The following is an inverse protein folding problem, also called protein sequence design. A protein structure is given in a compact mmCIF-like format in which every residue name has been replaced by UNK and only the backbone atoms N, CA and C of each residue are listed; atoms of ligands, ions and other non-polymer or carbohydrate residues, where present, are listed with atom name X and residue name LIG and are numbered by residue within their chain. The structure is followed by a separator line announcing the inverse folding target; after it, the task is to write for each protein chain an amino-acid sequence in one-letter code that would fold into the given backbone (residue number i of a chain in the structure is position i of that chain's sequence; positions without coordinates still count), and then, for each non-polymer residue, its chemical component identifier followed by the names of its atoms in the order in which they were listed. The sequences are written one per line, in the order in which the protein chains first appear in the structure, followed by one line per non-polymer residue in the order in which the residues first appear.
data_IF_085259629919
#
_entry.id   IF_085259629919
#
_cell.length_a   1.000
_cell.length_b   1.000
_cell.length_c   1.000
_cell.angle_alpha   90.00
_cell.angle_beta   90.00
_cell.angle_gamma   90.00
#
_symmetry.space_group_name_H-M   'P 1'
#
loop_
_entity.id
_entity.type
_entity.pdbx_description
1 polymer ?
#
# COMPACT_ATOMS: atom_id res chain seq x y z
N UNK A 1 -18.73 -12.58 13.03
CA UNK A 1 -18.21 -12.50 11.84
C UNK A 1 -18.08 -13.09 10.77
N UNK A 2 -18.62 -12.59 9.51
CA UNK A 2 -18.49 -13.47 8.33
C UNK A 2 -17.45 -13.32 7.77
N UNK A 3 -16.34 -14.44 6.76
CA UNK A 3 -15.06 -13.93 6.23
C UNK A 3 -15.07 -12.48 4.90
N UNK A 4 -16.18 -12.19 4.41
CA UNK A 4 -15.88 -11.28 3.91
C UNK A 4 -15.88 -9.82 4.64
N UNK A 5 -17.31 -9.95 5.67
CA UNK A 5 -17.11 -8.90 7.06
C UNK A 5 -15.55 -8.37 7.18
N UNK A 6 -14.97 -9.78 7.76
CA UNK A 6 -13.59 -9.76 8.63
C UNK A 6 -12.72 -9.26 7.34
N UNK A 7 -12.81 -9.64 6.23
CA UNK A 7 -11.71 -8.80 5.03
C UNK A 7 -12.01 -7.44 4.81
N UNK A 8 -13.00 -6.86 4.95
CA UNK A 8 -13.52 -5.91 4.72
C UNK A 8 -12.65 -4.58 5.80
N UNK A 9 -13.39 -5.45 7.56
CA UNK A 9 -12.43 -4.67 8.44
C UNK A 9 -11.25 -5.03 8.52
N UNK A 10 -10.24 -5.92 8.23
CA UNK A 10 -8.54 -6.28 7.78
C UNK A 10 -8.28 -4.74 6.75
N UNK A 11 -8.72 -4.81 5.59
CA UNK A 11 -8.51 -3.77 4.81
C UNK A 11 -8.65 -2.37 5.59
N UNK A 12 -9.98 -2.01 5.91
CA UNK A 12 -10.10 -1.08 7.07
C UNK A 12 -9.01 -0.33 8.12
N UNK A 13 -8.88 -1.45 8.41
CA UNK A 13 -7.81 -1.32 9.60
C UNK A 13 -6.61 -1.07 9.32
N UNK A 14 -6.21 -1.76 8.00
CA UNK A 14 -4.82 -1.51 7.46
C UNK A 14 -4.66 -0.34 6.81
N UNK A 15 -5.84 0.15 5.93
CA UNK A 15 -5.73 1.81 5.35
C UNK A 15 -5.70 2.81 6.41
N UNK A 16 -6.38 2.63 7.54
CA UNK A 16 -6.43 3.58 8.55
C UNK A 16 -5.02 3.90 9.43
N UNK A 17 -4.23 2.87 9.72
CA UNK A 17 -2.95 2.64 9.93
C UNK A 17 -1.77 3.30 9.01
N UNK A 18 -1.96 2.95 7.84
CA UNK A 18 -1.16 3.22 6.85
C UNK A 18 -1.09 4.94 6.83
N UNK A 19 -2.08 5.36 6.38
CA UNK A 19 -3.02 6.51 6.68
C UNK A 19 -2.52 7.59 7.51
N UNK A 20 -2.79 7.27 8.37
CA UNK A 20 -2.03 8.09 9.74
C UNK A 20 -0.76 7.62 10.09
N UNK A 21 0.02 6.57 9.81
CA UNK A 21 1.67 5.97 10.48
C UNK A 21 2.19 7.46 10.77
N UNK A 22 2.16 8.50 10.07
CA UNK A 22 2.98 9.63 10.35
C UNK A 22 2.40 10.38 11.77
N UNK A 23 1.35 10.74 11.80
CA UNK A 23 0.29 11.39 13.04
C UNK A 23 0.85 10.35 14.29
N UNK A 24 0.57 8.83 14.44
CA UNK A 24 0.97 7.98 15.06
C UNK A 24 2.44 8.07 15.68
N UNK A 25 3.18 7.78 14.76
CA UNK A 25 4.91 7.57 15.11
C UNK A 25 5.66 8.84 15.26
N UNK A 26 5.63 10.05 14.48
CA UNK A 26 6.15 10.96 14.50
C UNK A 26 5.94 11.90 15.81
N UNK A 27 5.58 11.53 16.81
CA UNK A 27 5.08 12.12 18.49
C UNK A 27 6.52 11.85 19.28
N UNK A 28 6.86 10.47 18.62
CA UNK A 28 8.09 9.23 19.61
C UNK A 28 8.91 9.40 18.79
N UNK A 29 9.35 10.45 17.91
CA UNK A 29 10.89 11.11 17.48
C UNK A 29 11.59 11.51 18.41
N UNK A 30 12.54 10.87 18.56
CA UNK A 30 13.53 12.12 19.36
C UNK A 30 15.16 11.71 19.27
N UNK A 31 15.77 13.36 19.39
CA UNK A 31 17.06 13.18 19.32
C UNK A 31 17.54 13.38 20.89
N UNK A 32 18.55 12.09 21.15
CA UNK A 32 19.53 12.39 21.70
C UNK A 32 19.93 13.72 23.01
N UNK A 33 19.74 13.49 24.06
CA UNK A 33 20.43 14.86 25.13
C UNK A 33 21.32 15.00 24.79
N UNK A 34 22.54 16.38 25.38
CA UNK A 34 23.30 16.36 25.39
C UNK A 34 24.11 15.38 26.58
N UNK A 35 23.65 15.11 27.24
CA UNK A 35 23.53 14.20 28.70
C UNK A 35 24.02 13.09 27.75
N UNK A 36 22.55 12.35 27.73
CA UNK A 36 22.79 11.09 26.87
C UNK A 36 23.70 10.81 26.45
N UNK A 37 24.63 11.67 24.93
CA UNK A 37 25.62 11.89 24.24
C UNK A 37 26.84 11.52 24.99
N UNK A 38 26.93 12.78 26.14
CA UNK A 38 28.20 12.26 26.58
C UNK A 38 28.44 10.77 27.25
N UNK A 39 27.09 10.21 27.80
CA UNK A 39 27.10 8.63 28.55
C UNK A 39 27.54 8.01 27.74
N UNK A 40 26.97 8.40 26.08
CA UNK A 40 26.94 7.08 25.19
C UNK A 40 28.90 6.88 25.15
N UNK A 41 29.25 8.28 24.07
CA UNK A 41 30.56 8.62 23.87
C UNK A 41 30.99 8.16 24.99
N UNK A 42 31.43 8.16 26.31
CA UNK A 42 32.10 7.39 27.22
C UNK A 42 31.94 5.80 27.23
N UNK A 43 30.91 5.47 27.05
CA UNK A 43 30.88 3.74 26.92
C UNK A 43 30.86 3.28 26.04
N UNK A 44 31.46 3.90 24.53
CA UNK A 44 31.70 3.31 23.42
C UNK A 44 33.22 3.88 23.59
N UNK A 45 33.54 4.88 23.99
CA UNK A 45 35.71 4.74 24.30
C UNK A 45 35.87 3.64 25.53
N UNK A 46 35.38 3.72 26.36
CA UNK A 46 35.38 2.62 27.36
C UNK A 46 35.22 0.61 26.67
N UNK A 47 34.25 0.68 25.42
CA UNK A 47 34.35 -0.76 25.01
C UNK A 47 35.06 -0.89 23.72
N UNK A 48 34.95 -0.18 23.02
CA UNK A 48 35.73 -0.14 21.61
C UNK A 48 37.07 0.93 21.71
N UNK A 49 37.85 1.67 23.10
CA UNK A 49 38.78 2.21 22.43
C UNK A 49 39.09 3.82 21.76
N UNK A 50 37.89 4.02 20.70
CA UNK A 50 37.51 4.71 19.67
C UNK A 50 35.86 5.27 19.56
N UNK A 51 36.02 6.67 19.10
CA UNK A 51 34.59 6.93 18.74
C UNK A 51 33.38 7.11 17.35
N UNK A 52 32.79 6.47 17.34
CA UNK A 52 32.51 6.58 15.72
C UNK A 52 31.53 7.44 15.59
N UNK A 53 30.59 7.51 16.40
CA UNK A 53 29.35 8.95 16.07
C UNK A 53 29.13 9.81 17.28
N UNK A 54 30.14 11.14 17.20
CA UNK A 54 30.50 12.09 17.98
C UNK A 54 28.64 13.34 18.07
N UNK A 55 27.78 13.03 16.95
CA UNK A 55 26.82 13.49 16.89
C UNK A 55 25.63 12.95 18.05
N UNK A 56 24.45 13.84 18.45
CA UNK A 56 23.51 12.92 18.94
C UNK A 56 22.86 12.16 18.01
N UNK A 57 22.09 10.88 18.82
CA UNK A 57 21.39 10.20 17.70
C UNK A 57 19.90 10.87 17.57
N UNK A 58 19.52 10.37 16.52
CA UNK A 58 18.00 10.77 15.93
C UNK A 58 17.34 9.38 15.96
N UNK A 59 16.30 9.04 16.98
CA UNK A 59 15.71 7.27 16.41
C UNK A 59 14.24 7.70 17.17
N UNK A 60 13.75 6.82 16.62
CA UNK A 60 11.94 6.21 17.16
C UNK A 60 12.22 5.54 18.28
N UNK A 61 11.80 6.20 19.29
CA UNK A 61 11.52 6.60 20.90
C UNK A 61 10.56 5.19 20.78
N UNK A 62 10.75 3.54 20.16
CA UNK A 62 9.73 2.76 19.80
C UNK A 62 9.05 2.23 21.62
N UNK A 63 10.15 1.99 22.55
CA UNK A 63 9.46 1.60 24.19
C UNK A 63 8.54 2.50 24.46
N UNK A 64 8.00 4.11 24.01
CA UNK A 64 7.62 5.15 25.09
C UNK A 64 6.33 4.36 23.55
N UNK A 65 5.64 2.99 22.98
CA UNK A 65 4.53 2.88 22.39
C UNK A 65 3.91 1.48 23.49
N UNK A 66 5.04 1.29 24.45
CA UNK A 66 4.30 -0.03 24.84
C UNK A 66 3.63 0.46 26.02
N UNK A 67 2.81 1.67 26.14
CA UNK A 67 1.95 2.15 26.94
C UNK A 67 0.84 2.23 26.22
N UNK A 68 0.74 2.00 24.73
CA UNK A 68 -0.48 1.80 23.78
C UNK A 68 -0.46 0.98 23.03
N UNK A 69 0.18 -0.31 23.48
CA UNK A 69 0.24 -1.55 22.61
C UNK A 69 -1.15 -2.31 22.90
N UNK A 70 -1.73 -2.17 23.83
CA UNK A 70 -3.02 -2.83 23.90
C UNK A 70 -3.78 -2.03 23.41
N UNK A 71 -3.89 -1.05 23.26
CA UNK A 71 -5.31 -0.25 21.90
C UNK A 71 -4.82 -0.63 21.13
N UNK A 72 -3.48 -0.92 20.49
CA UNK A 72 -3.22 -1.45 19.04
C UNK A 72 -3.83 -3.28 19.08
N UNK A 73 -3.52 -3.88 19.79
CA UNK A 73 -4.32 -5.22 19.92
C UNK A 73 -5.47 -4.92 20.20
N UNK A 74 -6.67 -4.48 20.33
CA UNK A 74 -7.43 -4.09 20.27
C UNK A 74 -7.76 -3.93 19.18
N UNK A 75 -7.43 -2.38 18.40
CA UNK A 75 -8.13 -2.19 17.51
C UNK A 75 -7.49 -2.92 16.05
N UNK A 76 -6.24 -3.68 15.79
CA UNK A 76 -6.16 -4.84 14.96
C UNK A 76 -6.83 -6.29 14.95
N UNK A 77 -7.23 -6.27 16.24
CA UNK A 77 -8.16 -8.32 15.99
C UNK A 77 -9.38 -8.16 17.18
N UNK A 78 -9.94 -6.90 17.24
CA UNK A 78 -11.38 -6.97 18.04
C UNK A 78 -12.00 -7.52 16.76
N UNK A 79 -13.77 -7.55 17.00
CA UNK A 79 -14.77 -7.98 16.21
C UNK A 79 -15.50 -6.56 16.24
N UNK A 80 -15.41 -5.74 16.84
CA UNK A 80 -16.33 -4.44 16.78
C UNK A 80 -15.55 -3.60 15.64
N UNK A 81 -16.63 -3.22 15.03
CA UNK A 81 -16.47 -1.99 13.83
C UNK A 81 -14.92 -0.96 14.06
N UNK A 82 -13.68 -0.68 13.29
CA UNK A 82 -12.79 -0.29 13.06
C UNK A 82 -13.13 1.44 14.44
N UNK A 83 -14.20 2.05 13.79
CA UNK A 83 -14.90 3.13 14.27
C UNK A 83 -15.22 3.26 16.10
N UNK A 84 -15.21 2.01 16.56
CA UNK A 84 -15.73 2.11 17.69
C UNK A 84 -14.51 1.76 18.94
N UNK A 85 -13.54 1.63 18.01
CA UNK A 85 -11.60 1.00 19.19
C UNK A 85 -11.85 2.42 19.41
N UNK A 86 -11.18 2.23 20.65
CA UNK A 86 -10.89 3.25 21.41
C UNK A 86 -9.14 3.83 21.11
N UNK A 87 -8.25 2.77 20.03
CA UNK A 87 -7.53 3.71 19.28
C UNK A 87 -8.26 4.35 18.12
N UNK A 88 -9.31 3.84 17.20
CA UNK A 88 -9.60 4.77 16.47
C UNK A 88 -10.00 6.64 16.74
N UNK A 89 -11.25 6.45 18.22
CA UNK A 89 -11.55 7.42 19.00
C UNK A 89 -10.62 8.54 19.44
N UNK A 90 -9.32 7.71 20.17
CA UNK A 90 -8.05 8.61 20.58
C UNK A 90 -7.34 9.34 19.41
N UNK A 91 -7.59 8.73 18.37
CA UNK A 91 -6.37 9.26 17.24
C UNK A 91 -7.63 10.43 16.73
N UNK A 92 -8.73 10.42 16.21
CA UNK A 92 -9.41 11.33 16.03
C UNK A 92 -9.64 12.84 17.13
N UNK A 93 -9.66 12.17 18.29
CA UNK A 93 -9.71 13.14 19.47
C UNK A 93 -8.27 14.19 19.05
N UNK A 94 -7.26 13.75 18.29
CA UNK A 94 -5.76 14.08 18.45
C UNK A 94 -5.86 14.67 16.94
N UNK A 95 -6.57 14.61 16.18
CA UNK A 95 -6.00 14.93 14.94
C UNK A 95 -6.51 16.51 14.98
N UNK A 96 -7.14 17.23 15.91
CA UNK A 96 -7.58 18.56 15.85
C UNK A 96 -6.75 19.16 17.21
N UNK A 97 -6.42 18.68 17.92
CA UNK A 97 -5.28 19.38 19.17
C UNK A 97 -3.85 19.97 18.73
N UNK A 98 -3.79 20.73 18.54
CA UNK A 98 -2.66 21.69 18.81
C UNK A 98 -1.35 21.63 19.46
N UNK A 99 -1.24 20.86 20.74
CA UNK A 99 -0.25 20.67 21.11
C UNK A 99 -0.02 18.83 20.82
N UNK A 100 -0.83 18.22 20.31
CA UNK A 100 -0.25 16.88 19.97
C UNK A 100 0.25 17.31 18.48
N UNK A 101 -0.41 18.13 17.67
CA UNK A 101 0.36 18.25 16.29
C UNK A 101 1.68 18.82 15.84
N UNK A 102 2.09 19.90 17.47
CA UNK A 102 2.89 20.50 17.53
C UNK A 102 4.21 19.23 18.24
N UNK A 103 3.78 18.54 18.60
CA UNK A 103 4.64 16.81 18.66
C UNK A 103 4.91 16.56 17.78
N UNK A 104 3.48 16.36 16.50
CA UNK A 104 3.94 15.77 15.24
C UNK A 104 5.19 16.34 14.69
N UNK A 105 4.63 17.67 14.54
CA UNK A 105 5.64 18.22 13.47
C UNK A 105 6.91 18.64 13.83
N UNK A 106 7.26 18.72 15.24
CA UNK A 106 8.32 18.84 15.97
C UNK A 106 9.18 16.90 15.15
N UNK A 107 8.54 16.15 15.83
CA UNK A 107 8.77 14.73 14.96
C UNK A 107 9.52 14.82 13.95
N UNK A 108 8.56 15.56 13.12
CA UNK A 108 8.64 14.80 11.90
C UNK A 108 9.92 15.64 10.70
N UNK A 109 10.00 17.03 11.93
CA UNK A 109 11.55 17.87 11.61
C UNK A 109 12.66 16.93 12.11
N UNK A 110 12.58 16.39 13.48
CA UNK A 110 14.07 15.44 13.87
C UNK A 110 14.08 13.97 12.28
N UNK A 111 12.73 13.46 11.97
CA UNK A 111 12.53 12.67 10.88
C UNK A 111 13.65 13.22 9.56
N UNK A 112 13.29 14.67 8.97
CA UNK A 112 13.58 14.80 7.78
C UNK A 112 15.52 15.03 8.35
N UNK A 113 15.80 15.96 9.67
CA UNK A 113 17.36 15.72 9.90
C UNK A 113 17.73 14.88 9.77
N UNK A 114 17.36 13.73 10.17
CA UNK A 114 17.95 12.37 9.92
C UNK A 114 18.46 11.72 8.68
N UNK A 115 17.26 11.91 7.46
CA UNK A 115 17.34 11.70 6.66
C UNK A 115 18.36 12.20 5.91
N UNK A 116 18.29 13.68 6.25
CA UNK A 116 19.46 14.76 5.20
C UNK A 116 20.77 14.35 5.72
N UNK A 117 21.41 13.53 6.91
CA UNK A 117 22.08 13.33 6.92
C UNK A 117 22.80 11.70 5.91
N UNK A 118 21.42 11.01 6.20
CA UNK A 118 21.90 9.83 5.21
C UNK A 118 21.59 9.54 3.93
N UNK A 119 23.22 9.49 3.07
CA UNK A 119 23.34 9.22 1.84
C UNK A 119 22.60 8.45 0.81
N UNK A 120 22.42 7.21 1.68
CA UNK A 120 21.83 6.15 1.35
C UNK A 120 20.42 5.30 1.18
N UNK A 121 19.94 5.37 2.25
CA UNK A 121 18.50 4.51 2.76
C UNK A 121 17.90 5.53 3.83
N UNK A 122 17.07 6.73 3.26
CA UNK A 122 16.35 7.08 4.30
C UNK A 122 15.65 6.66 5.26
N UNK A 123 15.64 6.45 6.76
CA UNK A 123 14.78 6.33 7.95
C UNK A 123 13.37 6.71 7.65
N UNK A 124 12.45 5.45 7.15
CA UNK A 124 11.28 5.54 7.39
C UNK A 124 10.25 5.37 8.45
N UNK A 125 8.72 5.84 8.80
CA UNK A 125 8.17 5.32 9.76
C UNK A 125 7.23 5.25 9.02
N UNK A 126 6.82 4.07 9.61
CA UNK A 126 5.53 3.30 8.43
C UNK A 126 4.87 2.02 9.40
N UNK A 127 3.56 1.93 8.80
CA UNK A 127 2.71 0.91 9.69
C UNK A 127 3.98 -0.41 10.29
N UNK A 128 4.49 -0.95 9.41
CA UNK A 128 5.37 -2.05 10.27
C UNK A 128 5.94 -1.69 11.20
N UNK A 129 6.44 -0.43 11.40
CA UNK A 129 6.88 0.17 13.10
C UNK A 129 5.34 -0.43 13.61
N UNK A 130 4.31 -0.17 14.01
CA UNK A 130 3.40 -0.47 14.89
C UNK A 130 2.92 -2.17 14.38
N UNK A 131 3.16 -2.76 13.94
CA UNK A 131 2.68 -3.88 13.63
C UNK A 131 3.58 -5.11 14.23
N UNK A 132 4.91 -4.62 14.23
CA UNK A 132 6.02 -5.06 14.65
C UNK A 132 5.81 -5.20 16.08
N UNK A 133 5.56 -3.99 16.98
CA UNK A 133 5.57 -3.68 18.02
C UNK A 133 4.21 -4.64 18.72
N UNK A 134 3.02 -4.49 18.20
CA UNK A 134 2.08 -5.33 18.09
C UNK A 134 2.45 -6.77 18.20
N UNK A 135 3.01 -7.41 17.64
CA UNK A 135 3.79 -8.59 17.64
C UNK A 135 4.23 -8.96 19.01
N UNK A 136 5.44 -8.21 19.00
CA UNK A 136 6.34 -8.33 20.47
C UNK A 136 5.65 -8.31 21.74
N UNK A 137 4.31 -7.48 21.62
CA UNK A 137 3.65 -7.24 22.79
C UNK A 137 2.71 -8.34 22.97
N UNK A 138 2.51 -9.26 21.64
CA UNK A 138 1.71 -10.70 21.61
C UNK A 138 2.39 -11.55 22.15
N UNK A 139 3.58 -11.49 21.69
CA UNK A 139 4.98 -13.17 21.88
C UNK A 139 5.19 -12.90 23.54
N UNK A 140 5.30 -11.47 24.10
CA UNK A 140 5.72 -11.63 25.39
C UNK A 140 4.54 -11.80 26.21
N UNK A 141 3.20 -12.24 25.73
CA UNK A 141 1.92 -13.13 26.36
C UNK A 141 2.21 -14.35 26.72
N UNK A 142 2.24 -15.24 27.83
CA UNK A 142 2.31 -16.52 28.26
C UNK A 142 1.34 -16.97 29.01
N UNK A 143 -0.17 -16.40 28.52
CA UNK A 143 -1.65 -17.27 29.13
C UNK A 143 -2.16 -18.30 27.97
N UNK A 144 -3.08 -17.73 27.14
CA UNK A 144 -3.66 -18.53 25.86
C UNK A 144 -2.50 -18.76 24.66
N UNK A 145 -1.64 -19.66 24.84
CA UNK A 145 -0.85 -19.75 23.55
C UNK A 145 -1.52 -20.04 22.01
N UNK A 146 -2.92 -21.19 22.17
CA UNK A 146 -3.65 -21.19 21.20
C UNK A 146 -3.99 -19.47 20.80
N UNK A 147 -4.46 -18.75 21.41
CA UNK A 147 -5.01 -17.54 20.82
C UNK A 147 -4.02 -16.55 20.57
N UNK A 148 -3.00 -16.77 21.60
CA UNK A 148 -1.65 -16.08 20.77
C UNK A 148 -0.78 -16.53 19.66
N UNK A 149 -1.23 -17.64 19.15
CA UNK A 149 -0.94 -18.17 17.67
C UNK A 149 -1.70 -17.56 16.86
N UNK A 150 -3.11 -17.70 16.87
CA UNK A 150 -3.94 -17.38 16.33
C UNK A 150 -4.01 -15.72 15.92
N UNK A 151 -3.56 -15.17 16.73
CA UNK A 151 -3.69 -13.43 17.14
C UNK A 151 -2.36 -12.95 15.83
N UNK A 152 -0.88 -13.55 16.61
CA UNK A 152 0.32 -13.47 14.94
C UNK A 152 -0.49 -14.08 13.94
N UNK A 153 -1.13 -15.06 13.42
CA UNK A 153 -1.71 -15.53 12.32
C UNK A 153 -2.68 -14.06 11.58
N UNK A 154 -3.27 -13.77 12.55
CA UNK A 154 -4.18 -12.59 11.55
C UNK A 154 -3.03 -11.10 11.44
N UNK A 155 -1.73 -11.35 12.46
CA UNK A 155 -1.43 -9.98 12.06
C UNK A 155 -0.30 -10.23 10.43
N UNK A 156 -0.01 -11.68 10.88
CA UNK A 156 1.24 -11.88 9.53
C UNK A 156 0.24 -11.21 7.81
N UNK A 157 -1.53 -11.58 7.75
CA UNK A 157 -2.07 -10.92 6.99
C UNK A 157 -1.99 -9.53 6.60
N UNK A 158 -2.01 -8.57 7.77
CA UNK A 158 -1.64 -7.13 7.52
C UNK A 158 -0.35 -7.49 7.32
N UNK A 159 0.72 -8.28 7.32
CA UNK A 159 2.06 -7.64 6.26
C UNK A 159 1.77 -8.42 5.04
N UNK A 160 0.97 -9.60 4.75
CA UNK A 160 1.17 -9.51 3.55
C UNK A 160 0.30 -8.62 2.23
N UNK A 161 -0.74 -8.11 3.17
CA UNK A 161 -1.42 -6.72 2.38
C UNK A 161 0.10 -5.77 2.29
N UNK A 162 0.61 -5.32 2.89
CA UNK A 162 1.63 -4.24 3.09
C UNK A 162 3.11 -5.06 2.34
N UNK A 163 2.97 -6.21 1.87
CA UNK A 163 4.14 -6.48 1.61
C UNK A 163 3.87 -6.52 -0.30
N UNK A 164 2.72 -6.13 -0.44
CA UNK A 164 1.66 -6.47 -1.89
C UNK A 164 2.60 -5.60 -3.08
N UNK A 165 3.52 -6.32 -3.49
CA UNK A 165 4.06 -5.32 -4.82
C UNK A 165 3.98 -5.13 -6.27
N UNK A 166 3.79 -4.38 -6.62
CA UNK A 166 3.42 -4.46 -8.23
C UNK A 166 4.17 -4.47 -9.35
N UNK A 167 4.86 -5.68 -9.29
CA UNK A 167 6.07 -5.97 -10.14
C UNK A 167 5.80 -7.67 -9.92
N UNK A 168 5.23 -8.13 -10.39
CA UNK A 168 4.61 -9.64 -10.40
C UNK A 168 5.47 -10.21 -9.50
N UNK A 169 6.32 -10.00 -8.29
CA UNK A 169 6.52 -10.99 -7.20
C UNK A 169 6.07 -11.01 -6.15
N UNK A 170 5.23 -12.24 -5.78
CA UNK A 170 4.55 -12.55 -5.02
C UNK A 170 5.60 -12.53 -3.65
N UNK A 171 5.48 -12.01 -2.96
CA UNK A 171 5.84 -11.87 -1.14
C UNK A 171 4.73 -12.40 -1.04
N UNK A 172 5.45 -14.24 -0.56
CA UNK A 172 4.83 -15.02 0.52
C UNK A 172 4.56 -14.68 1.86
N UNK A 173 5.17 -14.33 2.46
CA UNK A 173 5.39 -14.05 3.67
C UNK A 173 4.75 -13.04 4.50
N UNK A 174 3.97 -13.22 5.83
CA UNK A 174 3.77 -12.51 6.64
C UNK A 174 4.75 -11.52 7.13
N UNK A 175 5.27 -11.98 8.50
CA UNK A 175 6.07 -11.06 9.15
C UNK A 175 7.82 -11.70 8.61
N UNK A 176 7.94 -12.80 9.04
CA UNK A 176 9.27 -13.42 8.53
C UNK A 176 9.03 -13.51 7.04
N UNK A 177 10.08 -13.32 6.71
CA UNK A 177 10.30 -13.38 5.06
C UNK A 177 11.24 -14.94 5.14
N UNK A 178 10.21 -15.96 3.89
CA UNK A 178 10.65 -17.28 4.10
C UNK A 178 11.55 -17.12 3.05
N UNK A 179 12.16 -18.70 2.82
CA UNK A 179 13.12 -18.60 1.61
C UNK A 179 11.93 -18.49 0.36
N UNK A 180 11.12 -18.44 0.17
CA UNK A 180 10.81 -18.47 -0.84
C UNK A 180 10.56 -16.85 -1.37
N UNK A 181 10.86 -16.19 -0.56
CA UNK A 181 11.08 -14.39 -1.20
C UNK A 181 12.19 -13.94 -1.14
N UNK A 182 13.24 -14.42 -0.94
CA UNK A 182 14.57 -14.49 -0.99
C UNK A 182 15.80 -15.09 -1.71
N UNK A 183 16.02 -14.14 -3.40
CA UNK A 183 17.15 -14.12 -3.72
C UNK A 183 17.83 -13.15 -2.90
N UNK A 184 18.26 -12.66 -1.71
CA UNK A 184 18.78 -12.07 -1.06
C UNK A 184 18.32 -12.36 0.49
N UNK A 185 19.63 -12.75 1.16
CA UNK A 185 18.95 -13.00 2.39
C UNK A 185 19.30 -11.48 3.27
N UNK A 186 18.91 -11.48 4.26
CA UNK A 186 19.35 -11.96 5.84
C UNK A 186 18.17 -12.21 6.84
N UNK A 187 18.07 -13.74 7.53
CA UNK A 187 17.23 -13.89 8.48
C UNK A 187 17.85 -12.62 10.07
N UNK A 188 16.95 -12.03 10.19
CA UNK A 188 16.93 -11.33 12.23
C UNK A 188 16.48 -12.69 12.96
N UNK A 189 17.40 -13.92 13.03
CA UNK A 189 16.75 -14.87 13.98
C UNK A 189 17.74 -13.76 15.35
N UNK A 190 16.37 -13.47 16.11
CA UNK A 190 16.31 -12.93 16.95
C UNK A 190 17.40 -13.61 18.72
N UNK A 191 19.03 -13.35 18.45
CA UNK A 191 19.40 -14.43 19.23
C UNK A 191 19.14 -14.37 20.99
N UNK A 192 18.59 -13.39 21.57
CA UNK A 192 17.49 -13.76 23.01
C UNK A 192 16.31 -13.00 23.07
N UNK A 193 15.31 -14.43 23.22
CA UNK A 193 14.03 -13.79 23.38
C UNK A 193 14.03 -13.16 24.39
N UNK A 194 13.68 -11.63 24.45
CA UNK A 194 13.27 -11.38 25.66
C UNK A 194 11.98 -11.84 26.48
N UNK A 195 12.42 -11.35 27.54
CA UNK A 195 11.48 -13.06 28.55
C UNK A 195 10.38 -12.22 28.88
N UNK A 196 9.40 -12.77 28.83
CA UNK A 196 8.09 -12.09 29.21
C UNK A 196 7.73 -11.56 30.19
N UNK A 197 7.45 -10.00 29.62
CA UNK A 197 7.10 -9.04 31.19
C UNK A 197 5.83 -9.07 31.64
N UNK A 198 4.92 -9.88 30.79
CA UNK A 198 3.95 -9.93 31.29
C UNK A 198 3.65 -11.52 31.84
N UNK A 199 2.49 -11.69 33.34
CA UNK A 199 2.14 -13.31 33.85
C UNK A 199 1.43 -13.78 33.20
N UNK A 200 1.18 -14.82 33.68
CA UNK A 200 0.45 -16.04 32.47
C UNK A 200 -0.91 -15.54 32.65
N UNK A 201 -1.36 -15.26 33.16
CA UNK A 201 -3.22 -14.38 33.81
C UNK A 201 -3.43 -13.54 32.58
N UNK A 202 -2.27 -12.24 31.63
CA UNK A 202 -2.97 -11.18 31.60
C UNK A 202 -3.44 -11.94 29.75
N UNK A 203 -4.50 -11.98 29.63
CA UNK A 203 -4.89 -12.24 28.36
C UNK A 203 -5.83 -11.04 27.67
N UNK A 204 -4.63 -10.39 26.69
CA UNK A 204 -5.26 -9.62 25.85
C UNK A 204 -6.19 -9.79 25.04
N UNK A 205 -6.38 -9.18 24.09
CA UNK A 205 -8.08 -9.45 23.07
C UNK A 205 -8.02 -11.10 23.25
N UNK A 206 -8.88 -11.38 23.26
CA UNK A 206 -9.97 -13.50 23.76
C UNK A 206 -10.20 -13.04 22.23
N UNK A 207 -9.95 -14.75 21.99
CA UNK A 207 -10.33 -14.98 20.89
C UNK A 207 -11.55 -14.93 20.64
N UNK A 208 -12.03 -14.46 19.37
CA UNK A 208 -13.13 -13.79 18.78
C UNK A 208 -13.87 -13.65 17.96
N UNK A 209 -15.41 -13.48 16.99
CA UNK A 209 -15.32 -13.86 15.66
C UNK A 209 -14.49 -13.56 14.51
N UNK A 210 -13.97 -12.00 14.74
CA UNK A 210 -12.76 -12.02 13.52
C UNK A 210 -11.98 -12.42 13.84
N UNK A 211 -10.91 -13.09 14.65
CA UNK A 211 -9.65 -13.81 14.57
C UNK A 211 -9.70 -15.20 14.61
N UNK A 212 -11.14 -15.69 14.72
CA UNK A 212 -11.58 -16.79 14.22
C UNK A 212 -12.33 -17.37 12.59
N UNK A 213 -13.02 -16.03 11.96
CA UNK A 213 -12.92 -16.19 10.77
C UNK A 213 -11.58 -15.87 9.16
N UNK A 214 -10.77 -15.19 10.45
CA UNK A 214 -9.47 -14.69 9.76
C UNK A 214 -8.56 -16.17 9.95
N UNK A 215 -8.77 -16.91 10.91
CA UNK A 215 -7.85 -18.04 11.07
C UNK A 215 -8.54 -18.91 10.63
N UNK A 216 -9.98 -19.46 9.67
CA UNK A 216 -10.63 -20.36 10.07
C UNK A 216 -10.40 -20.29 7.98
N UNK A 217 -10.23 -19.33 7.82
CA UNK A 217 -10.30 -19.25 6.40
C UNK A 217 -9.46 -20.05 5.44
N UNK A 218 -9.73 -20.29 3.90
CA UNK A 218 -8.62 -20.97 3.10
C UNK A 218 -7.89 -20.14 2.75
N UNK A 219 -6.88 -20.51 2.38
CA UNK A 219 -5.69 -19.42 1.98
C UNK A 219 -5.60 -19.83 0.42
N UNK A 220 -5.08 -18.95 -0.63
CA UNK A 220 -4.78 -18.94 -1.90
C UNK A 220 -3.60 -20.03 -2.00
N UNK A 221 -3.51 -21.09 -2.82
CA UNK A 221 -2.18 -21.22 -3.10
C UNK A 221 -0.79 -20.68 -3.65
N UNK A 222 -1.79 -19.64 -4.03
CA UNK A 222 -0.44 -18.65 -5.29
C UNK A 222 0.02 -17.51 -4.55
N UNK A 223 -0.54 -17.16 -3.37
CA UNK A 223 -0.34 -16.04 -2.79
C UNK A 223 -0.11 -15.92 -0.98
N UNK A 224 -0.73 -17.45 -0.05
CA UNK A 224 -0.18 -17.86 0.75
C UNK A 224 -1.73 -16.99 1.94
N UNK A 225 -2.65 -16.28 1.11
CA UNK A 225 -3.34 -15.31 2.01
C UNK A 225 -4.77 -15.35 1.75
N UNK A 226 -5.28 -14.98 2.60
CA UNK A 226 -7.17 -14.97 2.63
C UNK A 226 -7.83 -14.40 1.37
N UNK A 227 -6.80 -13.27 0.55
CA UNK A 227 -7.13 -12.42 -0.46
C UNK A 227 -6.82 -13.55 -1.55
N UNK A 228 -7.70 -13.32 -2.62
CA UNK A 228 -7.86 -13.34 -3.74
C UNK A 228 -6.70 -12.32 -4.63
N UNK A 229 -5.68 -12.61 -5.55
CA UNK A 229 -5.03 -11.73 -6.73
C UNK A 229 -5.83 -10.75 -6.83
N UNK A 230 -6.87 -10.64 -7.37
CA UNK A 230 -7.62 -9.18 -7.92
C UNK A 230 -8.54 -8.53 -6.44
N UNK A 231 -8.19 -9.12 -5.01
CA UNK A 231 -8.74 -8.21 -4.01
C UNK A 231 -7.42 -7.47 -3.62
N UNK A 232 -6.27 -8.30 -3.79
CA UNK A 232 -5.27 -7.61 -3.41
C UNK A 232 -4.72 -6.43 -4.16
N UNK A 233 -4.91 -6.71 -5.40
CA UNK A 233 -4.82 -5.66 -6.50
C UNK A 233 -5.70 -4.37 -6.14
N UNK A 234 -6.79 -4.31 -5.54
CA UNK A 234 -7.57 -3.80 -5.24
C UNK A 234 -7.17 -2.76 -4.05
N UNK A 235 -6.73 -3.23 -3.04
CA UNK A 235 -6.02 -2.71 -1.75
C UNK A 235 -5.13 -2.00 -2.05
N UNK A 236 -4.03 -2.53 -3.00
CA UNK A 236 -2.69 -1.90 -3.75
C UNK A 236 -2.78 -0.58 -3.94
N UNK A 237 -3.97 -0.49 -5.11
CA UNK A 237 -4.27 0.25 -5.62
C UNK A 237 -5.13 1.55 -5.08
N UNK A 238 -5.53 1.11 -4.25
CA UNK A 238 -6.00 1.99 -2.83
C UNK A 238 -4.87 2.62 -2.22
N UNK A 239 -4.20 1.99 -2.08
CA UNK A 239 -2.87 2.78 -1.11
C UNK A 239 -1.47 3.28 -1.83
N UNK A 240 -1.02 2.61 -2.97
CA UNK A 240 0.17 2.93 -3.77
C UNK A 240 -0.33 4.00 -4.88
N UNK A 241 -1.13 4.28 -5.36
CA UNK A 241 -1.71 5.40 -6.18
C UNK A 241 -0.89 4.79 -7.54
N UNK A 242 -0.73 3.54 -7.50
CA UNK A 242 0.30 2.99 -8.84
C UNK A 242 -0.99 1.66 -9.74
N UNK A 243 -0.72 2.19 -10.77
CA UNK A 243 -1.95 0.89 -11.40
C UNK A 243 -0.91 -0.76 -11.25
N UNK A 244 -1.31 -2.08 -11.45
CA UNK A 244 -1.26 -3.52 -11.28
C UNK A 244 -0.27 -3.29 -12.60
N UNK A 245 0.74 -4.08 -12.42
CA UNK A 245 2.19 -4.30 -13.53
C UNK A 245 1.22 -5.59 -14.59
N UNK A 246 0.34 -6.48 -14.02
CA UNK A 246 0.06 -7.42 -15.19
C UNK A 246 -1.43 -7.18 -14.85
N UNK A 247 -2.16 -5.11 -14.77
CA UNK A 247 -3.37 -5.37 -15.18
C UNK A 247 -4.29 -5.26 -17.01
N UNK A 248 -4.31 -6.48 -17.01
CA UNK A 248 -4.76 -6.27 -18.44
C UNK A 248 -6.55 -5.50 -18.55
N UNK A 249 -7.09 -5.49 -20.11
CA UNK A 249 -7.67 -5.69 -20.45
C UNK A 249 -8.36 -5.53 -21.47
N UNK A 250 -9.23 -7.02 -22.17
CA UNK A 250 -9.29 -7.35 -23.12
C UNK A 250 -9.89 -6.04 -23.92
N UNK A 251 -9.36 -6.07 -25.39
CA UNK A 251 -9.86 -5.17 -26.78
C UNK A 251 -11.18 -5.64 -26.92
N UNK A 252 -12.24 -4.77 -26.24
CA UNK A 252 -14.02 -5.02 -26.47
C UNK A 252 -14.22 -3.75 -26.90
N UNK A 253 -15.52 -4.16 -27.36
CA UNK A 253 -16.78 -2.88 -27.52
C UNK A 253 -16.84 -2.72 -25.65
N UNK A 254 -17.39 -1.28 -25.69
CA UNK A 254 -18.01 -1.33 -24.37
C UNK A 254 -19.38 -1.37 -24.39
N UNK A 255 -19.80 -2.52 -23.43
CA UNK A 255 -21.04 -3.31 -23.31
C UNK A 255 -21.84 -2.20 -23.31
N UNK A 256 -23.45 -2.73 -24.07
CA UNK A 256 -24.18 -2.07 -24.15
C UNK A 256 -25.13 -1.23 -23.45
N UNK A 257 -25.08 -0.48 -23.82
CA UNK A 257 -26.02 0.84 -23.17
C UNK A 257 -27.53 0.76 -22.55
N UNK A 258 -27.47 1.32 -21.18
CA UNK A 258 -28.92 1.57 -20.68
C UNK A 258 -29.26 2.71 -20.80
N UNK A 259 -30.44 3.60 -21.38
CA UNK A 259 -30.85 4.53 -21.62
C UNK A 259 -30.91 5.44 -20.88
N UNK A 260 -30.37 5.51 -19.59
CA UNK A 260 -30.29 6.26 -18.57
C UNK A 260 -29.05 6.72 -17.80
N UNK A 261 -27.90 6.85 -18.73
CA UNK A 261 -26.72 7.57 -18.78
C UNK A 261 -26.25 8.94 -19.49
N UNK A 262 -26.11 9.86 -18.54
CA UNK A 262 -25.58 11.46 -19.01
C UNK A 262 -24.38 11.29 -20.17
N UNK A 263 -23.83 10.02 -19.99
CA UNK A 263 -22.38 10.42 -20.26
C UNK A 263 -21.95 10.33 -22.21
N UNK A 264 -21.53 10.98 -22.77
CA UNK A 264 -21.55 11.02 -23.85
C UNK A 264 -20.01 9.89 -24.46
N UNK A 265 -20.30 8.87 -24.94
CA UNK A 265 -19.73 7.97 -25.24
C UNK A 265 -18.67 8.41 -26.75
N UNK A 266 -17.47 7.87 -26.92
CA UNK A 266 -16.65 8.20 -28.12
C UNK A 266 -16.89 7.77 -29.25
N UNK A 267 -17.48 8.81 -30.12
CA UNK A 267 -17.39 8.20 -31.48
C UNK A 267 -15.75 7.59 -31.92
N UNK A 268 -15.69 6.61 -31.70
CA UNK A 268 -14.73 6.00 -32.68
C UNK A 268 -14.01 5.90 -33.88
N UNK A 269 -13.24 6.10 -34.48
CA UNK A 269 -13.04 6.11 -35.94
C UNK A 269 -13.51 5.11 -36.92
N UNK A 270 -13.91 5.77 -37.94
CA UNK A 270 -14.49 4.85 -39.08
C UNK A 270 -13.61 3.57 -39.63
N UNK A 271 -13.89 2.50 -39.33
CA UNK A 271 -12.52 1.25 -39.75
C UNK A 271 -11.98 0.93 -38.50
N UNK A 272 -12.27 1.47 -36.99
CA UNK A 272 -11.41 0.58 -36.10
C UNK A 272 -12.52 -0.43 -35.46
N UNK A 273 -11.98 -1.41 -35.58
CA UNK A 273 -12.56 -2.49 -34.77
C UNK A 273 -12.05 -3.45 -33.39
N UNK A 274 -12.67 -3.59 -32.47
CA UNK A 274 -11.84 -4.60 -31.14
C UNK A 274 -11.56 -5.56 -31.87
N UNK A 275 -9.71 -6.13 -31.16
CA UNK A 275 -9.23 -7.61 -31.55
C UNK A 275 -9.69 -8.46 -30.61
N UNK A 276 -10.44 -8.81 -29.26
CA UNK A 276 -10.10 -9.46 -28.10
C UNK A 276 -9.34 -9.81 -27.80
N UNK A 277 -8.32 -9.61 -27.87
CA UNK A 277 -6.84 -9.44 -27.24
C UNK A 277 -6.64 -8.69 -26.04
N UNK A 278 -6.15 -9.36 -25.08
CA UNK A 278 -5.82 -8.59 -23.67
C UNK A 278 -4.58 -8.47 -24.19
N UNK A 279 -4.43 -6.97 -23.26
CA UNK A 279 -3.09 -6.00 -23.32
C UNK A 279 -3.09 -5.00 -22.16
N UNK A 280 -2.00 -4.90 -21.35
CA UNK A 280 -1.04 -4.34 -20.57
C UNK A 280 -1.93 -2.93 -20.24
N UNK A 281 -2.22 -2.44 -18.95
CA UNK A 281 -3.02 -0.87 -18.50
C UNK A 281 -1.64 -0.23 -18.28
N UNK A 282 -1.49 1.03 -18.66
CA UNK A 282 -0.17 1.85 -18.82
C UNK A 282 -0.63 3.30 -18.53
N UNK A 283 -0.23 3.95 -17.28
CA UNK A 283 -0.96 5.29 -17.07
C UNK A 283 -0.47 6.17 -17.85
N UNK A 284 1.10 5.86 -18.31
CA UNK A 284 1.19 6.72 -19.44
C UNK A 284 0.99 6.82 -20.78
N UNK A 285 -0.41 5.48 -20.98
CA UNK A 285 -0.77 5.49 -22.13
C UNK A 285 -2.24 5.69 -22.25
N UNK A 286 -2.81 6.15 -20.66
CA UNK A 286 -4.08 6.57 -20.67
C UNK A 286 -4.32 8.19 -20.94
N UNK A 287 -5.24 8.45 -21.48
CA UNK A 287 -5.94 9.65 -21.95
C UNK A 287 -6.98 10.30 -22.04
N UNK A 288 -7.62 11.37 -21.58
CA UNK A 288 -8.93 11.55 -21.86
C UNK A 288 -8.95 12.73 -22.86
N UNK A 289 -10.13 13.42 -22.83
CA UNK A 289 -10.82 14.38 -23.56
C UNK A 289 -10.72 15.31 -22.52
N UNK A 290 -9.78 16.57 -22.57
CA UNK A 290 -9.52 18.04 -21.85
C UNK A 290 -11.18 18.62 -22.25
N UNK A 291 -12.25 18.15 -22.71
CA UNK A 291 -13.50 19.04 -22.84
C UNK A 291 -14.37 18.49 -22.26
N UNK A 292 -14.11 17.18 -21.51
CA UNK A 292 -15.40 16.32 -21.07
C UNK A 292 -15.25 16.82 -20.05
N UNK A 293 -16.66 16.91 -19.40
CA UNK A 293 -16.09 17.27 -17.37
C UNK A 293 -16.75 16.47 -16.90
N UNK A 294 -17.08 15.29 -17.52
CA UNK A 294 -17.38 13.69 -16.92
C UNK A 294 -15.97 12.88 -17.38
N UNK A 295 -14.88 12.92 -17.93
CA UNK A 295 -13.61 12.41 -17.54
C UNK A 295 -13.78 11.00 -18.39
N UNK A 296 -14.12 10.62 -19.36
CA UNK A 296 -13.64 9.20 -19.51
C UNK A 296 -12.10 8.52 -19.60
N UNK A 297 -11.51 7.26 -19.83
CA UNK A 297 -10.11 7.28 -19.62
C UNK A 297 -10.11 6.55 -20.75
N UNK A 298 -9.55 6.65 -21.21
CA UNK A 298 -9.32 5.60 -22.65
C UNK A 298 -8.09 5.37 -23.00
N UNK A 299 -7.62 3.71 -23.57
CA UNK A 299 -5.98 3.39 -23.91
C UNK A 299 -6.15 2.91 -25.48
N UNK A 300 -5.06 3.32 -26.49
CA UNK A 300 -5.05 2.76 -27.41
C UNK A 300 -4.67 0.87 -27.34
N UNK A 301 -5.27 -0.19 -28.19
CA UNK A 301 -5.19 -0.94 -28.11
C UNK A 301 -3.58 -1.24 -28.83
N UNK A 302 -2.40 -1.74 -28.47
CA UNK A 302 -1.26 -1.92 -29.02
C UNK A 302 -1.61 -2.55 -30.47
N UNK A 303 -2.25 -3.96 -30.47
CA UNK A 303 -2.61 -4.78 -31.51
C UNK A 303 -3.32 -4.44 -32.55
N UNK A 304 -4.51 -3.72 -32.48
CA UNK A 304 -5.44 -3.40 -33.63
C UNK A 304 -5.81 -1.75 -33.57
N UNK A 305 -4.48 -0.94 -32.66
CA UNK A 305 -4.67 0.57 -32.76
C UNK A 305 -6.95 0.78 -32.32
N UNK A 306 -7.52 0.14 -31.75
CA UNK A 306 -8.71 0.75 -31.10
C UNK A 306 -8.92 1.18 -29.64
N UNK A 307 -9.67 2.20 -29.73
CA UNK A 307 -9.65 3.23 -28.31
C UNK A 307 -10.41 2.40 -27.51
N UNK A 308 -9.72 1.66 -26.92
CA UNK A 308 -10.74 0.82 -25.55
C UNK A 308 -10.58 1.92 -24.14
N UNK A 309 -12.37 1.79 -23.73
CA UNK A 309 -12.38 2.41 -22.28
C UNK A 309 -11.52 2.01 -21.50
N UNK A 310 -11.38 2.87 -20.25
CA UNK A 310 -10.78 2.29 -19.15
C UNK A 310 -11.51 2.33 -18.02
N UNK A 311 -12.30 1.28 -17.20
CA UNK A 311 -13.30 1.49 -16.01
C UNK A 311 -12.69 2.62 -15.10
N UNK A 312 -13.24 3.38 -14.63
CA UNK A 312 -12.85 4.13 -13.49
C UNK A 312 -12.47 3.71 -12.22
N UNK A 313 -13.67 2.60 -11.43
CA UNK A 313 -13.11 1.60 -10.80
C UNK A 313 -11.92 1.15 -10.61
N UNK A 314 -11.17 1.32 -11.65
CA UNK A 314 -9.75 0.57 -11.40
C UNK A 314 -8.95 1.41 -11.66
N UNK A 315 -9.37 2.46 -11.45
CA UNK A 315 -8.41 3.73 -11.10
C UNK A 315 -8.13 4.52 -9.88
N UNK A 316 -7.66 4.25 -8.83
CA UNK A 316 -7.50 5.47 -8.11
C UNK A 316 -7.52 7.05 -8.23
N UNK A 317 -7.79 7.75 -7.35
CA UNK A 317 -7.98 9.13 -7.71
C UNK A 317 -6.89 9.53 -7.77
N UNK A 318 -5.95 9.50 -7.28
CA UNK A 318 -4.66 10.04 -7.44
C UNK A 318 -3.65 9.94 -9.03
N UNK A 319 -4.19 8.38 -9.73
CA UNK A 319 -3.93 7.88 -10.89
C UNK A 319 -4.83 9.04 -11.56
N UNK A 320 -6.40 9.06 -11.78
CA UNK A 320 -7.14 10.13 -12.09
C UNK A 320 -6.45 11.39 -12.34
N UNK A 321 -6.39 11.69 -11.63
CA UNK A 321 -6.25 13.40 -11.32
C UNK A 321 -4.18 13.65 -12.12
N UNK A 322 -3.20 12.77 -11.77
CA UNK A 322 -2.34 12.91 -12.43
C UNK A 322 -2.29 12.63 -14.23
N UNK A 323 -3.71 11.55 -14.80
CA UNK A 323 -3.99 11.57 -16.07
C UNK A 323 -4.46 12.98 -16.33
N UNK A 324 -5.47 13.08 -15.86
CA UNK A 324 -6.10 14.65 -15.99
C UNK A 324 -5.20 16.01 -16.31
N UNK A 325 -3.83 15.89 -14.93
CA UNK A 325 -3.38 16.95 -15.38
C UNK A 325 -2.68 16.84 -16.81
N UNK A 326 -2.05 16.20 -16.81
CA UNK A 326 -1.24 15.55 -18.37
C UNK A 326 -2.00 15.60 -19.24
N UNK A 327 -3.11 15.20 -19.42
CA UNK A 327 -3.79 15.73 -20.56
C UNK A 327 -4.60 17.37 -20.96
N UNK A 328 -4.51 17.88 -19.43
CA UNK A 328 -4.78 18.98 -19.60
C UNK A 328 -3.61 19.98 -20.40
N UNK A 329 -2.27 19.59 -19.80
CA UNK A 329 -1.41 20.36 -20.14
C UNK A 329 -0.96 20.16 -21.68
N UNK A 330 -1.29 18.85 -22.48
CA UNK A 330 -1.44 18.93 -24.06
C UNK A 330 -2.75 18.75 -24.59
N UNK A 331 -3.50 19.95 -24.58
CA UNK A 331 -4.72 19.50 -25.07
C UNK A 331 -5.40 19.53 -26.50
N UNK A 332 -3.67 19.12 -27.29
CA UNK A 332 -4.05 18.05 -28.38
C UNK A 332 -3.98 16.68 -28.58
N UNK A 333 -2.95 15.99 -27.21
CA UNK A 333 -2.98 14.77 -26.85
C UNK A 333 -4.44 13.73 -27.45
N UNK A 334 -5.34 14.17 -26.78
CA UNK A 334 -6.85 13.38 -27.56
C UNK A 334 -6.80 13.44 -29.23
N UNK A 335 -6.98 14.69 -29.76
CA UNK A 335 -6.87 14.51 -31.26
C UNK A 335 -6.15 13.89 -31.58
N UNK A 336 -4.91 13.96 -31.30
CA UNK A 336 -3.41 12.82 -31.79
C UNK A 336 -3.54 11.98 -31.67
N UNK A 337 -4.39 10.95 -30.68
CA UNK A 337 -4.48 9.48 -29.83
C UNK A 337 -5.81 9.02 -31.12
N UNK A 338 -6.60 10.39 -31.30
CA UNK A 338 -7.26 9.66 -32.24
C UNK A 338 -7.44 9.45 -33.60
N UNK A 339 -6.36 10.27 -34.48
CA UNK A 339 -5.71 10.36 -35.38
C UNK A 339 -4.74 8.84 -35.65
N UNK A 340 -4.22 8.53 -34.42
CA UNK A 340 -3.11 7.52 -34.80
C UNK A 340 -3.95 6.21 -34.43
N UNK A 341 -5.20 6.17 -33.73
CA UNK A 341 -5.89 4.84 -33.62
C UNK A 341 -6.82 4.66 -35.30
N UNK A 342 -6.86 6.38 -36.51
CA UNK A 342 -7.41 5.88 -37.14
C UNK A 342 -6.23 5.71 -38.40
N UNK A 343 -5.52 6.10 -38.62
CA UNK A 343 -4.08 5.93 -39.21
C UNK A 343 -3.15 4.72 -38.60
N UNK A 344 -3.70 4.19 -37.89
CA UNK A 344 -3.44 2.44 -37.58
C UNK A 344 -3.92 1.36 -38.23
N UNK A 345 -5.32 1.72 -38.05
CA UNK A 345 -6.80 0.84 -38.83
C UNK A 345 -6.02 0.90 -40.29
N UNK A 346 -6.00 1.90 -40.84
CA UNK A 346 -6.01 2.13 -42.74
C UNK A 346 -4.24 1.23 -42.87
N UNK A 347 -3.57 1.68 -42.02
CA UNK A 347 -2.07 1.02 -41.94
C UNK A 347 -2.37 -0.52 -42.28
N UNK A 348 -2.64 -1.05 -41.51
CA UNK A 348 -3.74 -2.46 -41.24
C UNK A 348 -3.74 -3.22 -42.83
N UNK A 349 -5.19 -2.27 -42.87
CA UNK A 349 -5.98 -2.16 -44.24
C UNK A 349 -5.12 -2.18 -45.51
N UNK A 350 -4.54 -1.59 -45.25
CA UNK A 350 -3.51 -1.07 -46.93
C UNK A 350 -3.01 -2.29 -47.12
N UNK A 351 -2.90 -2.26 -48.73
CA UNK A 351 -2.55 -3.85 -49.29
C UNK A 351 -1.29 -3.44 -49.66
N UNK A 352 -0.51 -4.23 -49.65
CA UNK A 352 1.31 -4.24 -50.35
C UNK A 352 1.61 -3.24 -51.65
N UNK A 353 0.43 -2.87 -52.30
CA UNK A 353 0.71 -2.20 -53.12
C UNK A 353 0.41 -0.44 -52.67
N UNK A 354 -0.08 -0.70 -51.81
CA UNK A 354 -0.71 0.73 -51.16
C UNK A 354 0.58 1.35 -50.32
N UNK A 355 0.84 0.09 -49.60
CA UNK A 355 2.32 0.60 -48.95
C UNK A 355 3.66 0.72 -49.11
N UNK A 356 3.77 0.56 -50.61
CA UNK A 356 4.95 1.00 -51.21
C UNK A 356 4.63 1.83 -51.90
N UNK A 357 3.77 2.65 -52.56
CA UNK A 357 3.45 3.77 -52.63
C UNK A 357 3.50 4.97 -51.80
N UNK A 358 3.81 5.14 -50.27
CA UNK A 358 3.77 5.67 -48.90
C UNK A 358 5.35 5.66 -48.58
N UNK A 359 6.28 4.91 -49.49
CA UNK A 359 7.46 4.43 -48.62
C UNK A 359 8.11 5.07 -49.75
N UNK A 360 8.04 6.05 -50.85
CA UNK A 360 8.29 6.60 -51.57
C UNK A 360 8.35 8.31 -51.50
#
# INVERSE_FOLDING_TARGET
MNLENAKGELVKRYKYLYGNAFLILAPYMYEETSEELVKRLKEQQIKFGNIFADKPLIYLNISKLDGINSLFEEFLLSDIPMEESKLYQLLQSKKNNKEYLEQVSYGLALLEKENADKRSFPYTIDIFKILSKTCDYIEEQSGDLNNKKNKLNVLDEYYRIGRYKNNGKIYTSGRNLDLHDCDSLSFIIDKNPRKPLRDKNDVGVKNNSFITAIVTAPHYEDNLSIFTENEKQQVYLTYHDELPCNLEIACALEEVYIHTSTDTRLQRPKNTEPCGEYFTINENEIFVDPSDSLYRYYQMCPHCGYIVNIPKEILSDGIKERIEDRCSKDNKLFRKMYLYSELYSLDKSSTKGQKRILQK
#
